data_IF_012509015692
#
_entry.id   IF_012509015692
#
_cell.length_a   1.000
_cell.length_b   1.000
_cell.length_c   1.000
_cell.angle_alpha   90.00
_cell.angle_beta   90.00
_cell.angle_gamma   90.00
#
_symmetry.space_group_name_H-M   'P 1'
#
loop_
_entity.id
_entity.type
_entity.pdbx_description
1 polymer ?
#
# COMPACT_ATOMS: atom_id res chain seq x y z
N UNK A 1 8.50 19.29 12.28
CA UNK A 1 7.33 17.78 12.35
C UNK A 1 7.84 17.17 13.05
N UNK A 2 7.60 16.34 13.94
CA UNK A 2 7.95 14.76 14.16
C UNK A 2 7.27 13.78 13.84
N UNK A 3 7.93 13.06 13.00
CA UNK A 3 7.65 11.88 12.23
C UNK A 3 7.40 10.46 12.64
N UNK A 4 7.07 9.66 12.99
CA UNK A 4 7.30 8.12 13.45
C UNK A 4 7.18 7.33 11.65
N UNK A 5 7.64 6.21 11.29
CA UNK A 5 7.81 5.33 10.26
C UNK A 5 6.86 4.16 10.92
N UNK A 6 6.41 3.68 9.73
CA UNK A 6 5.35 2.38 10.30
C UNK A 6 5.86 1.30 8.77
N UNK A 7 6.02 0.44 9.33
CA UNK A 7 5.89 -0.86 8.34
C UNK A 7 4.97 -2.04 9.00
N UNK A 8 4.38 -2.26 7.35
CA UNK A 8 3.58 -2.98 7.75
C UNK A 8 4.63 -4.84 6.74
N UNK A 9 4.83 -6.09 8.09
CA UNK A 9 5.54 -7.27 7.75
C UNK A 9 4.86 -8.37 7.37
N UNK A 10 5.51 -8.97 6.83
CA UNK A 10 4.89 -10.53 6.16
C UNK A 10 5.84 -11.18 5.72
N UNK A 11 6.52 -12.42 6.36
CA UNK A 11 7.48 -13.16 6.07
C UNK A 11 8.71 -12.39 5.87
N UNK A 12 8.98 -11.51 7.17
CA UNK A 12 10.02 -10.29 6.57
C UNK A 12 11.37 -11.36 6.60
N UNK A 13 12.10 -10.71 6.11
CA UNK A 13 13.47 -11.27 5.94
C UNK A 13 14.50 -9.98 6.46
N UNK A 14 16.15 -10.15 5.99
CA UNK A 14 17.25 -9.11 6.82
C UNK A 14 16.74 -7.52 6.21
N UNK A 15 16.68 -7.57 4.90
CA UNK A 15 15.70 -6.31 4.45
C UNK A 15 15.21 -5.58 5.20
N UNK A 16 14.25 -6.02 6.40
CA UNK A 16 13.50 -5.08 7.13
C UNK A 16 14.48 -4.54 8.47
N UNK A 17 15.30 -5.13 8.87
CA UNK A 17 15.85 -4.10 9.83
C UNK A 17 16.81 -3.30 9.29
N UNK A 18 17.07 -3.73 7.74
CA UNK A 18 17.94 -2.14 7.32
C UNK A 18 17.10 -1.13 6.96
N UNK A 19 15.84 -1.25 7.01
CA UNK A 19 14.83 -0.26 6.27
C UNK A 19 14.59 0.38 7.75
N UNK A 20 14.71 -0.67 8.67
CA UNK A 20 14.00 0.06 9.68
C UNK A 20 15.25 0.80 10.73
N UNK A 21 16.77 0.76 10.41
CA UNK A 21 18.00 1.93 10.57
C UNK A 21 17.74 2.95 9.49
N UNK A 22 17.69 2.78 8.14
CA UNK A 22 17.21 3.72 7.17
C UNK A 22 16.22 4.89 7.85
N UNK A 23 15.46 4.31 8.07
CA UNK A 23 13.84 5.24 8.63
C UNK A 23 13.98 5.72 9.92
N UNK A 24 15.12 4.94 10.73
CA UNK A 24 15.85 5.96 12.78
C UNK A 24 16.58 6.91 12.45
N UNK A 25 17.03 7.17 10.98
CA UNK A 25 17.79 8.33 10.75
C UNK A 25 16.72 9.63 10.60
N UNK A 26 16.02 9.77 10.13
CA UNK A 26 14.83 10.46 9.62
C UNK A 26 13.63 10.60 10.36
N UNK A 27 13.09 9.34 11.36
CA UNK A 27 12.14 9.63 12.01
C UNK A 27 12.38 9.71 13.42
N UNK A 28 11.36 9.81 14.85
CA UNK A 28 11.65 9.81 15.80
C UNK A 28 11.58 8.27 16.55
N UNK A 29 10.37 7.70 15.79
CA UNK A 29 10.30 6.33 16.04
C UNK A 29 9.71 5.50 15.00
N UNK A 30 9.72 4.20 15.38
CA UNK A 30 9.29 3.07 14.37
C UNK A 30 8.23 2.41 14.47
N UNK A 31 7.05 1.50 14.18
CA UNK A 31 6.60 0.29 14.96
C UNK A 31 6.61 -0.38 13.16
N UNK A 32 6.48 -1.42 13.93
CA UNK A 32 6.46 -2.71 13.31
C UNK A 32 5.28 -3.63 13.34
N UNK A 33 4.57 -3.97 12.01
CA UNK A 33 3.23 -4.80 12.48
C UNK A 33 3.70 -5.96 11.82
N UNK A 34 3.86 -7.28 12.44
CA UNK A 34 4.31 -8.39 11.60
C UNK A 34 2.49 -8.83 11.75
N UNK A 35 2.67 -9.39 10.53
CA UNK A 35 1.04 -9.84 9.81
C UNK A 35 1.57 -11.51 9.76
N UNK A 36 2.82 -11.68 10.37
CA UNK A 36 3.06 -13.31 9.54
C UNK A 36 2.29 -13.93 10.41
N UNK A 37 1.82 -14.91 10.19
CA UNK A 37 0.50 -16.14 10.74
C UNK A 37 1.84 -17.05 11.70
N UNK A 38 1.43 -16.68 13.02
CA UNK A 38 2.54 -17.94 14.14
C UNK A 38 3.41 -16.96 14.51
N UNK A 39 3.92 -16.00 13.75
CA UNK A 39 4.82 -15.11 14.40
C UNK A 39 4.19 -14.32 16.37
N UNK A 40 5.25 -15.07 17.13
CA UNK A 40 4.83 -14.45 18.39
C UNK A 40 6.13 -13.30 18.26
N UNK A 41 5.38 -12.29 19.48
CA UNK A 41 6.39 -11.81 20.05
C UNK A 41 8.00 -11.96 20.77
N UNK A 42 8.67 -11.80 19.51
CA UNK A 42 10.70 -12.33 20.14
C UNK A 42 10.91 -13.63 19.67
N UNK A 43 9.65 -14.35 18.97
CA UNK A 43 9.84 -15.46 18.39
C UNK A 43 10.52 -15.73 16.79
N UNK A 44 10.63 -14.46 16.28
CA UNK A 44 10.81 -14.68 14.69
C UNK A 44 12.90 -13.97 14.94
N UNK A 45 13.65 -14.99 13.78
CA UNK A 45 14.57 -14.61 14.06
C UNK A 45 15.05 -12.90 13.67
N UNK A 46 14.11 -12.59 12.97
CA UNK A 46 14.30 -11.54 12.39
C UNK A 46 13.70 -10.30 13.32
N UNK A 47 12.15 -10.64 14.30
CA UNK A 47 12.60 -9.79 15.40
C UNK A 47 13.27 -9.70 16.77
N UNK A 48 13.92 -10.40 16.38
CA UNK A 48 15.24 -10.45 17.07
C UNK A 48 16.90 -9.86 17.25
N UNK A 49 16.36 -9.53 15.36
CA UNK A 49 17.96 -8.43 15.13
C UNK A 49 17.84 -7.22 16.11
N UNK A 50 18.95 -6.72 16.13
CA UNK A 50 19.54 -5.43 17.33
C UNK A 50 18.64 -4.27 16.71
N UNK A 51 18.40 -3.97 16.01
CA UNK A 51 17.74 -2.89 15.17
C UNK A 51 16.10 -2.49 15.48
N UNK A 52 15.41 -3.93 16.24
CA UNK A 52 14.05 -3.79 16.42
C UNK A 52 14.01 -4.11 17.17
N UNK A 53 14.91 -4.19 18.40
CA UNK A 53 15.44 -4.21 19.94
C UNK A 53 15.28 -3.05 20.36
N UNK A 54 15.44 -1.92 19.68
CA UNK A 54 15.31 -0.49 19.88
C UNK A 54 14.84 0.25 20.82
N UNK A 55 15.12 1.28 21.40
CA UNK A 55 14.10 1.73 22.68
C UNK A 55 13.07 2.68 21.70
N UNK A 56 13.25 3.20 20.31
CA UNK A 56 12.57 3.91 19.29
C UNK A 56 11.90 3.18 18.63
N UNK A 57 12.02 1.43 18.65
CA UNK A 57 11.06 0.52 17.70
C UNK A 57 10.14 -0.43 18.99
N UNK A 58 8.76 -0.19 18.08
CA UNK A 58 7.82 -1.04 18.71
C UNK A 58 7.56 -2.30 17.93
N UNK A 59 7.60 -3.55 17.82
CA UNK A 59 7.22 -4.41 16.78
C UNK A 59 5.95 -4.81 18.00
N UNK A 60 4.90 -5.17 16.89
CA UNK A 60 3.83 -5.77 17.34
C UNK A 60 3.15 -7.01 16.09
N UNK A 61 3.23 -8.14 16.75
CA UNK A 61 2.89 -9.30 16.45
C UNK A 61 1.76 -10.00 16.51
N UNK A 62 0.71 -10.31 15.99
CA UNK A 62 -0.55 -11.16 16.62
C UNK A 62 -0.73 -12.41 16.36
N UNK A 63 1.00 -12.64 15.82
CA UNK A 63 0.30 -14.13 14.91
C UNK A 63 -0.50 -14.57 14.20
N UNK A 64 -0.90 -13.74 13.43
CA UNK A 64 -1.74 -14.11 12.07
C UNK A 64 -1.94 -12.57 11.42
N UNK A 65 -2.59 -13.37 10.06
CA UNK A 65 -2.63 -11.83 9.18
C UNK A 65 -3.57 -11.28 9.20
N UNK A 66 -3.99 -9.82 9.59
CA UNK A 66 -5.04 -9.30 10.13
C UNK A 66 -5.62 -8.58 8.31
N UNK A 67 -5.02 -8.84 7.34
CA UNK A 67 -4.59 -7.70 6.64
C UNK A 67 -3.60 -6.32 6.29
N UNK A 68 -3.68 -5.72 5.37
CA UNK A 68 -2.85 -4.26 5.29
C UNK A 68 -3.73 -3.11 5.72
N UNK A 69 -4.90 -3.57 5.34
CA UNK A 69 -5.86 -2.00 6.56
C UNK A 69 -6.11 -2.18 7.86
N UNK A 70 -6.02 -3.53 8.39
CA UNK A 70 -6.31 -3.63 9.53
C UNK A 70 -5.52 -3.34 10.25
N UNK A 71 -3.68 -3.70 9.41
CA UNK A 71 -2.73 -3.97 10.23
C UNK A 71 -2.24 -2.35 10.33
N UNK A 72 -2.70 -1.24 8.88
CA UNK A 72 -2.27 -0.20 8.77
C UNK A 72 -2.56 0.76 10.38
N UNK A 73 -3.64 0.73 10.34
CA UNK A 73 -4.80 1.03 11.66
C UNK A 73 -4.13 0.74 13.49
N UNK A 74 -3.94 -0.64 13.18
CA UNK A 74 -3.01 -1.12 14.31
C UNK A 74 -2.02 -0.46 14.55
N UNK A 75 -1.05 0.22 13.73
CA UNK A 75 0.30 0.65 13.65
C UNK A 75 -0.44 2.34 14.67
N UNK A 76 -1.77 3.00 13.69
CA UNK A 76 -1.79 4.25 13.91
C UNK A 76 -2.39 4.18 15.65
N UNK A 77 -3.20 3.61 15.89
CA UNK A 77 -3.40 3.37 17.16
C UNK A 77 -2.28 3.20 18.49
N UNK A 78 -1.05 2.49 17.98
CA UNK A 78 -0.35 2.94 19.09
C UNK A 78 1.23 4.01 18.65
N UNK A 79 0.56 4.73 18.01
CA UNK A 79 1.55 6.21 18.03
C UNK A 79 1.14 6.81 19.07
N UNK A 80 2.97 7.40 19.35
CA UNK A 80 2.91 8.34 20.00
C UNK A 80 2.25 9.35 20.05
N UNK A 81 1.87 10.08 21.26
CA UNK A 81 0.91 11.31 21.60
C UNK A 81 1.96 12.31 20.60
N UNK A 82 3.03 12.65 20.63
CA UNK A 82 3.67 13.82 19.86
C UNK A 82 4.09 13.23 18.66
N UNK A 83 3.46 12.12 18.05
CA UNK A 83 3.73 11.94 16.52
C UNK A 83 2.93 12.95 15.86
N UNK A 84 3.44 13.56 15.15
CA UNK A 84 2.68 14.83 14.20
C UNK A 84 2.56 14.23 12.56
N UNK A 85 3.34 13.45 12.43
CA UNK A 85 2.94 13.08 10.75
C UNK A 85 3.34 11.44 10.88
N UNK A 86 2.88 10.35 9.88
CA UNK A 86 3.56 9.07 9.78
C UNK A 86 3.69 8.64 8.52
N UNK A 87 4.96 8.12 8.57
CA UNK A 87 5.28 7.85 7.05
C UNK A 87 5.14 6.39 7.08
N UNK A 88 4.62 5.82 5.87
CA UNK A 88 4.19 4.33 5.88
C UNK A 88 5.17 3.53 5.04
N UNK A 89 5.38 2.38 5.61
CA UNK A 89 6.70 2.14 4.34
C UNK A 89 6.38 0.42 4.28
N UNK A 90 7.30 -0.37 3.06
CA UNK A 90 6.88 -1.74 2.97
C UNK A 90 8.27 -2.21 3.85
N UNK A 91 8.30 -3.09 3.83
CA UNK A 91 9.13 -3.91 4.82
C UNK A 91 10.52 -3.99 4.02
N UNK A 92 10.67 -4.18 2.68
CA UNK A 92 11.99 -3.63 2.12
C UNK A 92 12.22 -2.53 1.31
N UNK A 93 11.59 -1.55 1.69
CA UNK A 93 11.39 -0.13 1.32
C UNK A 93 12.89 0.45 1.32
N UNK A 94 13.46 0.82 0.62
CA UNK A 94 15.35 1.52 0.90
C UNK A 94 14.70 2.97 0.73
N UNK A 95 14.97 3.36 2.31
CA UNK A 95 14.78 4.95 2.56
C UNK A 95 15.95 5.65 2.33
N UNK A 96 16.05 6.75 1.17
CA UNK A 96 17.13 7.66 0.92
C UNK A 96 16.79 8.68 2.29
N UNK A 97 17.73 9.48 2.48
CA UNK A 97 17.79 10.73 3.92
C UNK A 97 17.14 11.81 3.44
N UNK A 98 16.99 11.82 2.05
CA UNK A 98 16.35 13.13 1.76
C UNK A 98 15.02 13.06 1.55
N UNK A 99 14.51 12.16 1.99
CA UNK A 99 12.51 11.66 1.61
C UNK A 99 12.19 12.25 2.87
N UNK A 100 12.41 11.60 4.37
CA UNK A 100 11.62 12.69 5.26
C UNK A 100 11.76 13.81 5.09
N UNK A 101 12.94 14.73 5.34
CA UNK A 101 12.70 16.24 5.48
C UNK A 101 12.19 16.69 3.83
N UNK A 102 12.05 16.17 2.77
CA UNK A 102 11.29 16.95 1.64
C UNK A 102 10.58 16.64 1.67
N UNK A 103 9.55 15.20 2.17
CA UNK A 103 8.25 15.37 2.40
C UNK A 103 7.35 16.10 3.91
N UNK A 104 8.43 16.50 4.73
CA UNK A 104 8.24 17.40 5.54
C UNK A 104 7.91 18.68 5.07
N UNK A 105 8.60 19.17 4.16
CA UNK A 105 8.62 20.66 3.52
C UNK A 105 7.31 20.43 3.22
N UNK A 106 6.91 19.39 1.90
CA UNK A 106 6.03 19.71 1.48
C UNK A 106 4.42 19.39 2.31
N UNK A 107 4.18 18.98 3.34
CA UNK A 107 3.44 19.36 4.09
C UNK A 107 3.81 20.48 5.25
N UNK A 108 4.15 21.34 4.80
CA UNK A 108 4.46 23.10 5.37
C UNK A 108 3.03 23.83 4.82
N UNK A 109 2.78 23.45 3.60
CA UNK A 109 0.92 23.87 3.13
C UNK A 109 0.17 22.89 4.09
N UNK A 110 -0.27 23.65 5.00
CA UNK A 110 -1.73 23.14 5.63
C UNK A 110 -2.68 22.85 4.36
N UNK A 111 -3.29 22.48 3.95
CA UNK A 111 -4.25 22.17 2.61
C UNK A 111 -3.68 20.49 2.36
N UNK A 112 -2.63 20.75 2.82
CA UNK A 112 -1.69 19.11 1.80
C UNK A 112 -1.82 17.84 3.02
N UNK A 113 -2.97 17.02 3.18
CA UNK A 113 -2.94 15.84 3.84
C UNK A 113 -1.96 15.17 3.69
N UNK A 114 -1.51 14.26 2.32
CA UNK A 114 -0.68 13.79 2.23
C UNK A 114 0.46 14.05 1.27
N UNK A 115 2.01 13.85 0.97
CA UNK A 115 2.95 13.65 0.49
C UNK A 115 3.76 12.51 0.20
N UNK A 116 3.61 12.46 -0.75
CA UNK A 116 4.42 11.16 -1.21
C UNK A 116 5.89 11.16 -2.09
N UNK A 117 7.25 10.53 -1.88
CA UNK A 117 7.98 10.83 -3.07
C UNK A 117 7.25 9.96 -4.11
N UNK A 118 8.08 10.03 -5.23
CA UNK A 118 7.59 9.14 -6.77
C UNK A 118 8.39 7.93 -6.49
N UNK A 119 7.62 7.33 -6.78
CA UNK A 119 7.80 5.71 -6.89
C UNK A 119 8.93 5.57 -7.68
N UNK A 120 10.14 4.78 -8.27
CA UNK A 120 11.34 4.42 -9.05
C UNK A 120 11.83 3.00 -8.93
N UNK A 121 11.37 2.15 -9.92
CA UNK A 121 11.97 1.13 -10.12
C UNK A 121 13.25 1.34 -10.83
N UNK A 122 14.51 1.05 -9.59
CA UNK A 122 15.71 0.85 -9.82
C UNK A 122 16.12 -0.04 -11.18
N UNK A 123 15.36 -1.34 -10.76
CA UNK A 123 16.03 -2.17 -12.15
C UNK A 123 15.99 -1.58 -13.20
N UNK A 124 14.75 -1.51 -14.02
CA UNK A 124 14.12 -1.11 -14.65
C UNK A 124 14.23 0.72 -15.35
N UNK A 125 15.29 1.26 -14.54
CA UNK A 125 15.33 2.50 -14.28
C UNK A 125 14.38 3.52 -15.31
N UNK A 126 12.66 3.28 -13.97
CA UNK A 126 11.99 3.79 -14.70
C UNK A 126 10.80 4.29 -13.55
N UNK A 127 10.28 5.69 -13.74
CA UNK A 127 8.78 5.80 -12.61
C UNK A 127 7.81 5.00 -12.88
N UNK A 128 7.19 4.98 -11.95
CA UNK A 128 5.48 3.65 -11.58
C UNK A 128 4.18 4.27 -12.52
N UNK A 129 5.01 5.60 -12.77
CA UNK A 129 3.56 6.65 -13.51
C UNK A 129 4.26 6.37 -15.33
N UNK A 130 3.42 6.46 -16.12
CA UNK A 130 3.30 6.87 -17.88
C UNK A 130 4.09 8.56 -17.47
N UNK A 131 4.95 8.27 -19.05
CA UNK A 131 5.54 9.64 -19.30
C UNK A 131 4.76 10.43 -19.38
N UNK A 132 4.07 10.58 -19.79
CA UNK A 132 2.99 11.54 -20.12
C UNK A 132 2.23 12.27 -18.90
N UNK A 133 1.73 11.14 -17.69
CA UNK A 133 1.51 11.59 -16.84
C UNK A 133 2.32 12.71 -16.00
N UNK A 134 4.32 11.73 -16.10
CA UNK A 134 4.75 13.06 -15.21
C UNK A 134 5.18 14.36 -15.96
N UNK A 135 4.98 13.96 -17.53
CA UNK A 135 5.02 15.49 -18.13
C UNK A 135 4.57 16.30 -17.92
N UNK A 136 3.01 15.98 -17.73
CA UNK A 136 1.67 16.78 -17.46
C UNK A 136 1.62 17.19 -15.99
N UNK A 137 2.65 16.55 -15.10
CA UNK A 137 2.82 17.45 -13.58
C UNK A 137 3.62 18.13 -13.57
N UNK A 138 4.69 18.40 -15.07
CA UNK A 138 5.80 19.46 -15.45
C UNK A 138 7.05 19.04 -14.74
N UNK A 139 7.53 17.58 -15.35
CA UNK A 139 8.41 16.80 -15.43
C UNK A 139 8.56 16.36 -13.72
N UNK A 140 10.07 16.02 -13.67
CA UNK A 140 11.07 15.27 -12.49
C UNK A 140 11.04 16.52 -11.15
N UNK A 141 11.21 17.67 -11.82
CA UNK A 141 11.38 18.70 -10.63
C UNK A 141 10.37 19.93 -9.94
N UNK A 142 8.71 19.10 -9.63
CA UNK A 142 8.04 19.79 -9.13
C UNK A 142 6.97 18.66 -8.42
N UNK A 143 6.00 19.49 -7.52
CA UNK A 143 5.14 18.81 -6.77
C UNK A 143 4.00 18.90 -7.34
N UNK A 144 3.38 17.75 -7.46
CA UNK A 144 2.03 17.87 -8.24
C UNK A 144 0.77 16.95 -7.74
N UNK A 145 -0.65 17.82 -7.99
CA UNK A 145 -1.60 17.30 -6.72
C UNK A 145 -2.07 16.08 -7.43
N UNK A 146 -2.63 14.74 -6.78
CA UNK A 146 -2.89 13.63 -6.92
C UNK A 146 -4.14 13.07 -6.62
N UNK A 147 -4.75 12.27 -6.93
CA UNK A 147 -6.03 11.55 -6.66
C UNK A 147 -5.55 10.83 -5.52
N UNK A 148 -4.50 9.55 -5.58
CA UNK A 148 -4.34 8.64 -4.72
C UNK A 148 -2.52 8.21 -5.21
N UNK A 149 -1.85 8.00 -4.02
CA UNK A 149 -0.42 7.11 -4.17
C UNK A 149 -0.58 6.04 -3.27
N UNK A 150 0.76 5.47 -3.41
CA UNK A 150 1.05 3.81 -2.74
C UNK A 150 1.13 4.38 -1.37
N UNK A 151 1.16 3.23 -0.73
CA UNK A 151 1.48 3.13 0.49
C UNK A 151 2.83 3.68 0.75
N UNK A 152 3.41 2.95 0.42
CA UNK A 152 5.13 3.09 0.60
C UNK A 152 5.79 4.60 0.06
N UNK A 153 6.38 5.08 1.38
CA UNK A 153 6.33 6.18 1.26
C UNK A 153 5.53 7.12 1.48
N UNK A 154 4.25 6.82 2.01
CA UNK A 154 3.24 8.05 1.99
C UNK A 154 3.40 8.76 3.07
N UNK A 155 3.93 9.75 3.45
CA UNK A 155 3.74 10.89 4.84
C UNK A 155 2.58 11.21 4.81
N UNK A 156 1.53 10.47 6.23
CA UNK A 156 0.44 11.63 6.47
C UNK A 156 0.62 12.71 7.47
N UNK A 157 -0.09 13.23 7.83
CA UNK A 157 -0.63 13.96 8.76
C UNK A 157 -1.21 13.32 9.78
N UNK A 158 -0.54 13.53 10.78
CA UNK A 158 -1.67 13.08 12.18
C UNK A 158 -3.14 13.68 12.56
N UNK A 159 -3.36 14.55 12.34
CA UNK A 159 -5.11 15.26 12.27
C UNK A 159 -5.31 14.45 10.69
N UNK A 160 -5.19 14.15 9.81
CA UNK A 160 -6.04 12.99 8.97
C UNK A 160 -6.39 11.80 9.52
N UNK A 161 -5.46 11.52 10.04
CA UNK A 161 -5.16 9.66 10.93
C UNK A 161 -6.14 10.13 11.85
N UNK A 162 -6.63 10.87 12.40
CA UNK A 162 -7.27 11.19 13.30
C UNK A 162 -9.12 11.57 12.73
N UNK A 163 -9.47 11.44 11.73
CA UNK A 163 -10.75 11.86 11.31
C UNK A 163 -11.18 10.82 9.69
N UNK A 164 -9.50 10.16 8.95
CA UNK A 164 -10.04 9.06 8.18
C UNK A 164 -9.16 7.75 8.96
N UNK A 165 -9.19 6.84 8.50
CA UNK A 165 -9.12 5.20 8.65
C UNK A 165 -8.90 4.42 7.42
N UNK A 166 -7.82 3.58 7.58
CA UNK A 166 -7.84 2.58 6.60
C UNK A 166 -8.99 1.52 6.53
N UNK A 167 -8.98 1.45 5.70
CA UNK A 167 -10.33 0.43 5.35
C UNK A 167 -10.46 -1.28 5.52
N UNK A 168 -10.76 -1.54 6.96
CA UNK A 168 -10.21 -2.91 7.32
C UNK A 168 -10.79 -4.07 6.47
N UNK A 169 -11.79 -3.77 6.12
CA UNK A 169 -12.75 -4.59 5.09
C UNK A 169 -12.08 -4.96 3.82
N UNK A 170 -10.79 -4.17 3.48
CA UNK A 170 -9.96 -4.32 2.26
C UNK A 170 -8.33 -4.96 2.87
N UNK A 171 -8.70 -6.44 2.47
CA UNK A 171 -7.46 -6.93 3.06
C UNK A 171 -5.80 -6.54 2.46
N UNK A 172 -6.07 -6.64 1.20
CA UNK A 172 -5.22 -6.42 0.32
C UNK A 172 -5.05 -5.81 -1.57
N UNK A 173 -4.41 -5.10 -1.25
CA UNK A 173 -4.35 -4.23 -2.74
C UNK A 173 -5.52 -3.35 -2.95
N UNK A 174 -5.49 -1.91 -2.92
CA UNK A 174 -6.53 -0.82 -3.18
C UNK A 174 -6.87 -0.39 -1.98
N UNK A 175 -6.26 -0.90 -0.89
CA UNK A 175 -6.04 -0.17 0.66
C UNK A 175 -6.03 1.26 0.43
N UNK A 176 -5.07 2.05 -0.45
CA UNK A 176 -4.10 3.05 -0.33
C UNK A 176 -4.79 4.05 -0.87
N UNK A 177 -5.50 3.26 -2.22
CA UNK A 177 -6.19 4.32 -2.96
C UNK A 177 -7.94 4.68 -2.74
N UNK A 178 -8.11 3.69 -1.39
CA UNK A 178 -9.09 3.69 -0.64
C UNK A 178 -9.30 5.11 0.43
N UNK A 179 -7.83 4.62 1.34
CA UNK A 179 -7.41 5.47 2.01
C UNK A 179 -7.59 7.39 1.95
N UNK A 180 -6.98 7.10 0.23
CA UNK A 180 -6.59 8.21 -0.57
C UNK A 180 -7.83 9.10 -0.83
N UNK A 181 -8.68 8.09 -1.13
CA UNK A 181 -10.34 9.13 -1.36
C UNK A 181 -10.21 9.33 -0.66
N UNK A 182 -10.59 8.52 0.71
CA UNK A 182 -11.47 9.45 1.79
C UNK A 182 -10.33 10.29 2.26
N UNK A 183 -9.25 10.72 2.46
CA UNK A 183 -8.51 11.90 2.57
C UNK A 183 -9.16 13.02 1.46
N UNK A 184 -9.34 12.20 0.30
CA UNK A 184 -9.55 13.51 -0.65
C UNK A 184 -11.04 14.11 -0.03
N UNK A 185 -12.01 13.08 0.43
CA UNK A 185 -13.26 13.72 0.77
C UNK A 185 -13.52 14.61 2.13
N UNK A 186 -12.21 13.98 3.28
CA UNK A 186 -12.48 14.75 3.84
C UNK A 186 -11.66 16.49 3.77
N UNK A 187 -11.66 16.82 2.63
CA UNK A 187 -11.27 18.42 2.10
C UNK A 187 -9.30 18.07 1.95
N UNK A 188 -8.28 17.03 2.24
CA UNK A 188 -7.60 17.31 2.10
C UNK A 188 -6.36 16.81 0.37
N UNK A 189 -5.70 17.73 0.69
CA UNK A 189 -4.58 17.66 -0.41
C UNK A 189 -4.00 16.49 -0.59
N UNK A 190 -3.13 15.90 -1.75
CA UNK A 190 -2.40 14.37 -1.99
C UNK A 190 -1.53 15.20 -3.12
N UNK A 191 -0.06 14.94 -2.42
CA UNK A 191 0.82 15.47 -3.81
C UNK A 191 2.20 14.11 -3.63
N UNK A 192 2.54 14.30 -4.80
CA UNK A 192 4.21 13.30 -5.61
C UNK A 192 4.68 14.71 -5.44
N UNK A 193 5.73 14.81 -4.72
CA UNK A 193 6.70 15.03 -4.96
C UNK A 193 8.00 14.60 -5.78
N UNK A 194 7.89 14.93 -7.32
CA UNK A 194 9.23 14.63 -8.07
C UNK A 194 10.26 14.27 -8.30
N UNK A 195 11.12 15.34 -7.20
CA UNK A 195 12.14 15.47 -7.17
C UNK A 195 12.44 14.60 -6.26
N UNK A 196 11.71 13.36 -5.49
CA UNK A 196 12.34 12.64 -4.29
C UNK A 196 12.24 11.28 -5.07
N UNK A 197 12.89 10.36 -4.66
CA UNK A 197 12.34 9.18 -5.50
C UNK A 197 12.64 8.27 -4.19
N UNK A 198 11.46 7.07 -4.36
CA UNK A 198 11.72 6.10 -3.37
C UNK A 198 12.13 4.72 -3.99
N UNK A 199 13.41 3.77 -3.92
CA UNK A 199 13.24 2.95 -4.44
C UNK A 199 12.33 1.90 -4.08
N UNK A 200 11.72 1.21 -4.91
CA UNK A 200 10.36 0.38 -5.06
C UNK A 200 10.56 -0.57 -6.29
N UNK A 201 10.81 -1.91 -5.76
CA UNK A 201 10.60 -3.21 -6.56
C UNK A 201 9.07 -3.22 -7.30
N UNK A 202 8.92 -3.17 -8.24
CA UNK A 202 7.19 -4.03 -8.98
C UNK A 202 7.75 -5.68 -8.85
N UNK A 203 7.22 -6.01 -7.93
CA UNK A 203 6.66 -7.46 -7.50
C UNK A 203 6.96 -8.35 -8.98
N UNK A 204 7.58 -9.59 -8.74
CA UNK A 204 8.11 -10.34 -9.87
C UNK A 204 6.69 -10.51 -11.21
N UNK A 205 7.31 -9.79 -11.84
CA UNK A 205 6.69 -9.43 -13.38
C UNK A 205 7.21 -10.01 -14.22
N UNK A 206 6.65 -11.29 -14.97
CA UNK A 206 6.72 -11.44 -16.35
C UNK A 206 6.57 -11.19 -17.55
N UNK A 207 7.79 -10.63 -18.87
CA UNK A 207 6.85 -10.09 -19.74
C UNK A 207 6.61 -11.18 -21.21
N UNK A 208 5.57 -10.82 -21.28
CA UNK A 208 4.43 -11.44 -22.36
C UNK A 208 4.66 -11.16 -23.77
N UNK A 209 5.55 -11.80 -25.04
CA UNK A 209 4.88 -11.61 -26.18
C UNK A 209 3.82 -11.84 -26.53
N UNK A 210 2.41 -11.60 -27.30
CA UNK A 210 1.74 -11.95 -27.99
C UNK A 210 0.96 -10.81 -28.99
N UNK A 211 0.96 -11.59 -29.67
CA UNK A 211 0.15 -10.76 -31.27
C UNK A 211 1.00 -9.32 -31.41
N UNK A 212 2.53 -9.03 -31.42
CA UNK A 212 3.11 -7.87 -31.70
C UNK A 212 3.13 -6.99 -30.25
N UNK A 213 2.38 -7.57 -29.62
CA UNK A 213 2.07 -6.44 -28.24
C UNK A 213 2.75 -7.07 -26.78
N UNK A 214 3.50 -6.12 -26.49
CA UNK A 214 4.47 -6.81 -25.23
C UNK A 214 3.79 -6.54 -23.98
N UNK A 215 3.75 -7.78 -22.82
CA UNK A 215 2.58 -6.66 -21.77
C UNK A 215 3.29 -7.55 -20.96
N UNK A 216 3.38 -6.64 -19.57
CA UNK A 216 3.96 -7.10 -18.52
C UNK A 216 3.46 -7.31 -17.05
N UNK A 217 3.37 -9.11 -17.02
CA UNK A 217 2.24 -9.73 -16.52
C UNK A 217 2.34 -10.11 -15.00
N UNK A 218 1.90 -10.76 -14.00
CA UNK A 218 2.57 -10.58 -12.60
C UNK A 218 1.59 -11.77 -12.54
N UNK A 219 1.51 -13.00 -12.29
CA UNK A 219 0.82 -14.30 -11.74
C UNK A 219 0.47 -14.29 -10.45
N UNK A 220 -0.46 -13.69 -10.01
CA UNK A 220 -1.09 -13.69 -8.66
C UNK A 220 -2.41 -15.23 -8.47
N UNK A 221 -1.73 -15.28 -7.18
CA UNK A 221 -2.23 -16.08 -6.44
C UNK A 221 -4.36 -16.05 -7.04
N UNK A 222 -4.92 -17.27 -6.94
CA UNK A 222 -6.36 -17.00 -7.42
C UNK A 222 -7.35 -16.00 -6.32
N UNK A 223 -6.66 -16.42 -4.95
CA UNK A 223 -7.38 -16.01 -3.45
C UNK A 223 -6.56 -14.50 -3.60
N UNK A 224 -5.51 -13.81 -4.55
CA UNK A 224 -5.40 -12.20 -4.77
C UNK A 224 -5.86 -11.76 -5.56
N UNK A 225 -6.36 -12.28 -6.63
CA UNK A 225 -6.93 -11.97 -7.44
C UNK A 225 -8.91 -12.04 -7.34
N UNK A 226 -8.75 -12.58 -6.29
CA UNK A 226 -10.29 -12.60 -5.77
C UNK A 226 -10.67 -10.89 -4.76
N UNK A 227 -9.71 -10.57 -4.01
CA UNK A 227 -9.12 -9.64 -3.15
C UNK A 227 -9.06 -8.37 -4.02
N UNK A 228 -7.96 -8.41 -5.18
CA UNK A 228 -8.71 -7.24 -6.21
C UNK A 228 -9.66 -7.24 -6.77
N UNK A 229 -10.47 -8.08 -7.19
CA UNK A 229 -11.78 -7.76 -7.68
C UNK A 229 -13.07 -7.38 -6.66
N UNK A 230 -12.67 -7.89 -5.58
CA UNK A 230 -13.39 -7.59 -4.34
C UNK A 230 -13.10 -6.06 -3.62
N UNK A 231 -12.33 -5.27 -3.91
CA UNK A 231 -11.51 -4.48 -3.62
C UNK A 231 -12.23 -3.11 -4.07
N UNK A 232 -11.87 -3.74 -5.67
CA UNK A 232 -12.39 -2.32 -6.67
C UNK A 232 -14.00 -2.38 -6.68
N UNK A 233 -14.69 -3.50 -6.37
CA UNK A 233 -16.43 -3.25 -6.10
C UNK A 233 -16.45 -2.37 -4.60
N UNK A 234 -15.77 -2.77 -3.34
CA UNK A 234 -16.22 -1.67 -2.31
C UNK A 234 -15.60 -0.26 -2.81
N UNK A 235 -14.56 -0.04 -3.50
CA UNK A 235 -14.01 1.34 -4.09
C UNK A 235 -15.42 2.06 -4.61
N UNK A 236 -15.93 1.27 -5.79
CA UNK A 236 -16.93 1.78 -6.54
C UNK A 236 -18.37 2.17 -5.97
N UNK A 237 -18.61 1.21 -4.93
CA UNK A 237 -19.95 1.56 -3.90
C UNK A 237 -19.69 2.66 -2.92
N UNK A 238 -18.55 3.03 -2.32
CA UNK A 238 -17.94 4.07 -1.79
C UNK A 238 -17.45 5.13 -2.42
N UNK A 239 -17.19 5.46 -3.99
CA UNK A 239 -16.63 6.75 -3.98
C UNK A 239 -17.39 6.85 -5.48
N UNK A 240 -18.55 5.86 -6.06
CA UNK A 240 -18.65 6.38 -7.69
C UNK A 240 -19.22 7.61 -7.79
N UNK A 241 -20.62 8.24 -6.56
CA UNK A 241 -21.10 9.35 -7.17
C UNK A 241 -20.29 10.61 -6.57
N UNK A 242 -19.15 10.43 -5.76
CA UNK A 242 -18.19 11.60 -5.73
C UNK A 242 -16.90 11.29 -6.66
N UNK A 243 -16.54 10.31 -7.54
CA UNK A 243 -15.05 10.15 -7.94
C UNK A 243 -15.39 9.31 -9.21
N UNK A 244 -16.00 9.65 -10.25
CA UNK A 244 -16.26 8.69 -11.37
C UNK A 244 -15.22 8.93 -12.10
N UNK A 245 -14.37 9.63 -11.89
CA UNK A 245 -13.36 9.58 -13.11
C UNK A 245 -12.06 8.94 -12.81
N UNK A 246 -12.17 8.99 -11.37
CA UNK A 246 -11.03 8.39 -10.55
C UNK A 246 -11.17 6.68 -10.37
N UNK A 247 -12.71 6.44 -10.65
CA UNK A 247 -12.95 4.89 -10.52
C UNK A 247 -12.69 4.45 -11.66
N UNK A 248 -13.05 5.17 -12.77
CA UNK A 248 -13.43 4.29 -14.42
C UNK A 248 -11.44 3.81 -14.28
N UNK A 249 -10.50 4.14 -14.02
CA UNK A 249 -9.60 3.37 -14.03
C UNK A 249 -8.93 2.08 -13.36
N UNK A 250 -10.04 1.92 -12.73
CA UNK A 250 -9.96 0.74 -11.89
C UNK A 250 -11.08 -0.17 -12.40
N UNK A 251 -12.20 0.03 -12.96
CA UNK A 251 -12.39 -0.50 -14.17
C UNK A 251 -11.34 -1.35 -15.31
N UNK A 252 -11.16 -0.42 -15.49
CA UNK A 252 -9.34 -0.14 -16.94
C UNK A 252 -8.89 -1.63 -16.48
N UNK A 253 -8.32 -1.10 -14.95
CA UNK A 253 -7.54 -2.12 -14.96
C UNK A 253 -7.68 -3.51 -14.41
N UNK A 254 -9.45 -3.36 -14.16
CA UNK A 254 -9.66 -4.79 -13.80
C UNK A 254 -10.01 -5.38 -15.53
N UNK A 255 -10.44 -5.08 -16.03
CA UNK A 255 -10.85 -5.38 -17.42
C UNK A 255 -9.46 -5.47 -18.02
N UNK A 256 -8.25 -5.30 -18.15
CA UNK A 256 -6.73 -5.31 -18.35
C UNK A 256 -6.29 -6.72 -17.76
N UNK A 257 -6.81 -7.01 -16.45
CA UNK A 257 -6.36 -8.30 -15.30
C UNK A 257 -7.09 -9.09 -15.84
N UNK A 258 -8.27 -8.98 -16.04
CA UNK A 258 -8.96 -10.41 -16.48
C UNK A 258 -9.02 -10.70 -18.30
N UNK A 259 -8.33 -9.98 -19.13
CA UNK A 259 -7.77 -10.19 -20.41
C UNK A 259 -6.85 -10.99 -20.18
N UNK A 260 -5.46 -10.16 -19.33
CA UNK A 260 -4.46 -11.55 -19.34
C UNK A 260 -4.28 -12.15 -18.41
N UNK A 261 -5.33 -12.48 -17.67
CA UNK A 261 -5.66 -13.72 -17.05
C UNK A 261 -6.02 -14.58 -18.01
N UNK A 262 -6.84 -14.53 -18.77
CA UNK A 262 -7.51 -15.27 -19.65
C UNK A 262 -6.34 -16.08 -21.08
N UNK A 263 -5.37 -15.06 -20.92
CA UNK A 263 -4.41 -15.18 -22.61
C UNK A 263 -3.38 -15.80 -21.95
N UNK A 264 -2.94 -15.44 -20.62
CA UNK A 264 -1.75 -15.76 -19.84
C UNK A 264 -1.45 -16.58 -18.76
N UNK A 265 -2.41 -16.55 -18.19
CA UNK A 265 -2.78 -17.56 -16.44
C UNK A 265 -2.90 -19.10 -16.98
N UNK A 266 -2.25 -19.95 -17.11
CA UNK A 266 -2.70 -22.05 -17.06
C UNK A 266 -3.44 -22.05 -16.23
N UNK A 267 -3.65 -21.66 -15.29
CA UNK A 267 -4.52 -21.52 -14.62
C UNK A 267 -5.96 -20.91 -14.11
N UNK A 268 -6.03 -20.34 -15.70
CA UNK A 268 -7.17 -19.43 -15.59
C UNK A 268 -8.83 -19.90 -15.18
N UNK A 269 -9.30 -21.30 -15.38
CA UNK A 269 -10.35 -22.09 -14.81
C UNK A 269 -10.44 -21.78 -13.71
N UNK A 270 -9.73 -21.01 -12.59
CA UNK A 270 -9.43 -20.54 -11.01
C UNK A 270 -9.64 -19.54 -10.89
N UNK A 271 -8.64 -19.04 -11.75
CA UNK A 271 -8.30 -17.63 -11.32
C UNK A 271 -9.03 -16.55 -12.00
N UNK A 272 -10.14 -16.97 -12.99
CA UNK A 272 -10.96 -16.03 -13.42
C UNK A 272 -12.21 -16.45 -12.75
N UNK A 273 -12.68 -16.80 -12.58
CA UNK A 273 -13.77 -16.86 -11.51
C UNK A 273 -13.28 -16.41 -9.97
N UNK A 274 -12.37 -16.61 -9.73
CA UNK A 274 -11.73 -15.97 -8.01
C UNK A 274 -12.36 -14.12 -8.38
N UNK A 275 -11.46 -13.86 -9.55
CA UNK A 275 -11.55 -12.19 -9.88
C UNK A 275 -13.23 -11.75 -9.96
N UNK A 276 -13.63 -12.83 -10.45
CA UNK A 276 -15.82 -12.28 -10.96
C UNK A 276 -16.10 -12.52 -9.80
N UNK A 277 -15.91 -13.39 -9.00
CA UNK A 277 -16.21 -13.83 -7.72
C UNK A 277 -16.39 -12.86 -6.63
N UNK A 278 -14.58 -12.18 -6.25
CA UNK A 278 -14.75 -11.16 -5.71
C UNK A 278 -15.12 -10.13 -6.00
N UNK A 279 -15.50 -9.60 -7.35
CA UNK A 279 -16.04 -8.47 -7.88
C UNK A 279 -17.40 -8.21 -7.19
N UNK A 280 -18.34 -9.30 -7.41
CA UNK A 280 -19.68 -9.55 -6.72
C UNK A 280 -19.68 -9.67 -5.23
N UNK A 281 -18.99 -10.57 -4.63
CA UNK A 281 -18.84 -10.50 -3.58
C UNK A 281 -18.63 -9.06 -2.61
N UNK A 282 -17.73 -8.29 -3.07
CA UNK A 282 -17.32 -6.42 -2.67
C UNK A 282 -18.73 -5.90 -2.66
N UNK A 283 -19.48 -5.96 -3.90
CA UNK A 283 -20.99 -5.58 -4.46
C UNK A 283 -21.64 -5.63 -2.58
N UNK A 284 -21.84 -6.90 -2.09
CA UNK A 284 -22.76 -7.90 -1.69
C UNK A 284 -22.07 -8.04 0.32
N UNK A 285 -21.04 -7.04 0.70
CA UNK A 285 -20.20 -7.26 1.18
C UNK A 285 -19.95 -8.33 2.30
N UNK A 286 -19.56 -9.09 1.13
CA UNK A 286 -19.12 -10.65 1.65
C UNK A 286 -17.92 -11.27 1.32
N UNK A 287 -17.50 -11.94 2.41
CA UNK A 287 -16.13 -12.63 1.97
C UNK A 287 -16.20 -13.55 2.08
N UNK A 288 -15.52 -14.55 0.20
CA UNK A 288 -15.40 -15.93 0.68
C UNK A 288 -14.61 -16.84 1.63
N UNK A 289 -14.69 -17.63 2.49
CA UNK A 289 -13.58 -17.76 3.38
C UNK A 289 -12.28 -18.62 2.29
N UNK A 290 -12.54 -18.98 1.24
CA UNK A 290 -11.86 -20.13 0.46
C UNK A 290 -10.26 -19.21 -0.17
N UNK A 291 -10.85 -17.76 -0.25
CA UNK A 291 -9.98 -17.07 -0.78
C UNK A 291 -9.07 -16.33 0.94
N UNK A 292 -9.28 -16.83 1.55
CA UNK A 292 -8.74 -16.36 2.82
C UNK A 292 -6.96 -16.76 2.57
N UNK A 293 -6.11 -16.13 2.63
CA UNK A 293 -4.69 -17.10 2.68
C UNK A 293 -4.60 -17.40 4.13
N UNK A 294 -3.88 -18.73 4.55
CA UNK A 294 -3.20 -20.02 5.11
C UNK A 294 -3.19 -18.62 6.17
N UNK A 295 -3.65 -19.20 7.98
CA UNK A 295 -3.41 -18.31 8.51
C UNK A 295 -4.27 -16.75 8.84
N UNK A 296 -4.55 -16.45 7.30
CA UNK A 296 -5.09 -15.17 7.74
C UNK A 296 -6.65 -14.36 8.39
N UNK A 297 -6.74 -13.48 9.02
CA UNK A 297 -8.47 -13.46 9.35
C UNK A 297 -9.10 -12.46 8.83
N UNK A 298 -10.28 -12.34 8.70
CA UNK A 298 -11.59 -10.97 8.30
C UNK A 298 -12.57 -11.05 8.95
N UNK A 299 -12.78 -9.85 9.45
CA UNK A 299 -14.00 -9.58 10.40
C UNK A 299 -15.15 -10.09 10.06
N UNK A 300 -15.36 -9.71 8.37
CA UNK A 300 -16.53 -10.67 7.61
C UNK A 300 -16.72 -11.85 7.86
N UNK A 301 -15.97 -12.71 8.12
CA UNK A 301 -15.59 -14.36 8.32
C UNK A 301 -15.94 -14.76 10.05
N UNK A 302 -15.97 -13.95 10.59
CA UNK A 302 -15.46 -14.41 12.31
C UNK A 302 -17.48 -14.15 12.85
N UNK A 303 -18.27 -13.33 11.51
CA UNK A 303 -19.86 -13.63 12.28
C UNK A 303 -20.01 -14.66 11.29
#
# INVERSE_FOLDING_TARGET
MRVAAVFTAYHPDERLAAAVEAALRGCASVIVVDNTPGAAEGSDPVSSAPALAGPRVTVIAHGRNVGLGAALDIAVRELPPDIEAVLFLDQDSELPPEIVPGLVADLDDAAVGIAAPSPWDPKHQRYYCSDARRTSAGGTNTVSDEEAVITSGMLVRREVLAKVTFNEDMFLDWVDVAFCLDVRRAGWGIVIDWRLRLPHEIGACEVHTKFGRTVHYSHYPAWRLYWIGRNVSILHRGHFASRPRALASSLVFLGERLTNTLLFEPRRRTHVPALLRGFRDGFRERVDPRYLPAGAEHPAVRR
#
